data_IF_155282807676
#
_entry.id   IF_155282807676
#
_cell.length_a   1.000
_cell.length_b   1.000
_cell.length_c   1.000
_cell.angle_alpha   90.00
_cell.angle_beta   90.00
_cell.angle_gamma   90.00
#
_symmetry.space_group_name_H-M   'P 1'
#
loop_
_entity.id
_entity.type
_entity.pdbx_description
1 polymer ?
#
# COMPACT_ATOMS: atom_id res chain seq x y z
N UNK A 1 33.99 18.24 57.26
CA UNK A 1 33.89 16.82 57.21
C UNK A 1 32.19 16.23 57.50
N UNK A 2 31.58 16.55 58.48
CA UNK A 2 30.10 15.59 58.54
C UNK A 2 29.21 16.53 57.15
N UNK A 3 29.22 18.18 57.12
CA UNK A 3 28.42 18.49 56.04
C UNK A 3 28.85 18.57 54.84
N UNK A 4 29.93 18.20 54.22
CA UNK A 4 30.58 17.60 52.91
C UNK A 4 30.26 15.93 52.33
N UNK A 5 30.51 15.02 53.89
CA UNK A 5 29.65 13.64 53.63
C UNK A 5 28.49 13.76 53.27
N UNK A 6 27.48 14.50 53.57
CA UNK A 6 26.52 14.68 53.27
C UNK A 6 26.22 15.33 51.61
N UNK A 7 27.07 16.33 51.58
CA UNK A 7 27.09 16.84 49.98
C UNK A 7 27.28 15.75 48.86
N UNK A 8 28.41 14.86 48.72
CA UNK A 8 28.86 13.71 48.62
C UNK A 8 27.68 12.42 48.20
N UNK A 9 26.89 12.72 49.23
CA UNK A 9 25.80 11.43 49.00
C UNK A 9 24.84 11.63 48.31
N UNK A 10 24.42 13.32 48.26
CA UNK A 10 23.48 14.24 47.48
C UNK A 10 24.20 13.95 46.06
N UNK A 11 24.76 14.37 45.80
CA UNK A 11 25.94 14.28 44.04
C UNK A 11 25.64 13.17 43.67
N UNK A 12 25.52 11.76 44.41
CA UNK A 12 25.60 10.06 43.79
C UNK A 12 24.02 9.60 44.13
N UNK A 13 23.52 10.48 44.70
CA UNK A 13 21.80 9.81 44.34
C UNK A 13 21.40 10.69 43.32
N UNK A 14 21.44 11.61 42.91
CA UNK A 14 21.37 12.61 41.37
C UNK A 14 21.86 12.10 40.39
N UNK A 15 23.24 11.79 40.56
CA UNK A 15 23.51 11.14 39.47
C UNK A 15 22.59 9.53 38.99
N UNK A 16 22.75 8.75 39.52
CA UNK A 16 21.72 7.63 39.89
C UNK A 16 20.08 8.13 39.39
N UNK A 17 19.35 9.20 40.22
CA UNK A 17 18.61 9.15 39.00
C UNK A 17 18.51 9.87 37.51
N UNK A 18 19.78 10.43 37.25
CA UNK A 18 20.19 11.06 36.17
C UNK A 18 20.82 9.58 34.91
N UNK A 19 21.39 8.95 35.62
CA UNK A 19 20.76 7.48 35.48
C UNK A 19 19.54 6.78 34.97
N UNK A 20 18.90 6.77 35.90
CA UNK A 20 17.80 6.16 35.41
C UNK A 20 16.89 6.77 34.26
N UNK A 21 16.78 8.33 34.21
CA UNK A 21 16.06 8.85 33.13
C UNK A 21 16.64 8.76 31.88
N UNK A 22 18.10 8.76 32.12
CA UNK A 22 18.54 9.02 30.16
C UNK A 22 18.45 7.22 29.90
N UNK A 23 18.14 6.18 30.79
CA UNK A 23 18.16 4.70 30.46
C UNK A 23 16.60 5.27 29.78
N UNK A 24 15.69 5.94 30.67
CA UNK A 24 14.13 5.54 30.25
C UNK A 24 13.82 5.96 28.94
N UNK A 25 14.85 7.22 28.52
CA UNK A 25 13.96 8.21 27.72
C UNK A 25 14.96 7.28 25.82
N UNK A 26 16.19 7.08 26.28
CA UNK A 26 16.86 6.08 25.05
C UNK A 26 15.73 4.87 25.12
N UNK A 27 14.90 4.14 25.85
CA UNK A 27 14.30 2.80 25.70
C UNK A 27 12.24 3.44 24.81
N UNK A 28 12.36 4.68 25.31
CA UNK A 28 11.41 5.50 25.19
C UNK A 28 11.65 5.50 23.60
N UNK A 29 12.49 6.42 23.38
CA UNK A 29 12.86 6.64 21.96
C UNK A 29 12.89 5.44 21.20
N UNK A 30 13.85 4.18 21.25
CA UNK A 30 13.47 3.16 20.68
C UNK A 30 12.40 2.80 20.25
N UNK A 31 11.33 3.08 21.23
CA UNK A 31 9.93 2.33 20.53
C UNK A 31 9.65 3.76 19.89
N UNK A 32 9.18 5.08 20.00
CA UNK A 32 8.49 5.78 19.18
C UNK A 32 9.33 5.73 17.78
N UNK A 33 10.49 5.56 17.65
CA UNK A 33 11.41 5.11 16.21
C UNK A 33 10.69 4.21 15.53
N UNK A 34 10.58 2.57 16.32
CA UNK A 34 9.94 1.50 15.45
C UNK A 34 8.26 2.01 15.73
N UNK A 35 7.80 2.72 16.48
CA UNK A 35 6.23 2.85 16.08
C UNK A 35 6.13 3.44 14.31
N UNK A 36 7.28 4.50 14.78
CA UNK A 36 7.05 5.89 13.32
C UNK A 36 6.94 4.62 12.21
N UNK A 37 8.46 4.00 12.22
CA UNK A 37 8.84 2.80 11.40
C UNK A 37 7.34 2.08 10.62
N UNK A 38 7.24 1.33 11.71
CA UNK A 38 5.75 0.42 11.68
C UNK A 38 4.88 1.17 10.78
N UNK A 39 4.56 2.48 11.70
CA UNK A 39 3.34 3.55 11.13
C UNK A 39 3.43 4.05 9.82
N UNK A 40 4.76 4.29 9.45
CA UNK A 40 5.10 4.74 8.12
C UNK A 40 4.80 3.28 6.88
N UNK A 41 5.30 2.06 7.60
CA UNK A 41 5.04 0.97 6.91
C UNK A 41 3.35 0.73 6.63
N UNK A 42 2.77 0.85 7.58
CA UNK A 42 1.42 0.65 7.58
C UNK A 42 0.15 1.84 7.14
N UNK A 43 0.76 3.13 6.97
CA UNK A 43 0.29 3.85 6.15
C UNK A 43 0.73 4.77 5.26
N UNK A 44 1.80 4.48 4.70
CA UNK A 44 1.43 4.71 3.23
C UNK A 44 0.60 4.34 2.33
N UNK A 45 -0.39 5.44 1.51
CA UNK A 45 -0.62 5.49 0.94
C UNK A 45 0.50 6.33 -0.39
N UNK A 46 1.30 5.48 -0.02
CA UNK A 46 2.68 5.84 -1.21
C UNK A 46 2.08 6.38 -2.24
N UNK A 47 2.16 7.15 -3.26
CA UNK A 47 2.36 7.74 -4.93
C UNK A 47 2.97 5.71 -5.41
N UNK A 48 2.41 5.14 -6.00
CA UNK A 48 2.79 3.79 -6.60
C UNK A 48 3.97 4.16 -7.79
N UNK A 49 5.21 4.80 -7.10
CA UNK A 49 6.37 5.45 -8.26
C UNK A 49 6.47 4.08 -9.46
N UNK A 50 6.20 2.89 -8.65
CA UNK A 50 7.11 1.45 -9.45
C UNK A 50 5.78 0.31 -9.31
N UNK A 51 5.33 -0.55 -10.54
CA UNK A 51 4.72 -1.68 -9.82
C UNK A 51 5.95 -2.89 -9.84
N UNK A 52 5.82 -3.87 -9.10
CA UNK A 52 7.08 -4.84 -9.41
C UNK A 52 6.94 -5.42 -11.24
N UNK A 53 8.02 -5.98 -11.78
CA UNK A 53 8.09 -6.75 -13.12
C UNK A 53 7.01 -7.46 -13.70
N UNK A 54 6.27 -8.31 -12.62
CA UNK A 54 5.22 -9.18 -12.32
C UNK A 54 3.95 -9.14 -12.35
N UNK A 55 4.05 -7.55 -11.83
CA UNK A 55 2.36 -6.93 -11.73
C UNK A 55 2.97 -6.08 -12.61
N UNK A 56 3.65 -5.50 -13.69
CA UNK A 56 3.26 -5.11 -15.24
C UNK A 56 3.15 -5.63 -15.98
N UNK A 57 3.95 -6.75 -16.24
CA UNK A 57 2.84 -8.53 -16.78
C UNK A 57 1.39 -8.63 -16.91
N UNK A 58 1.21 -8.70 -15.68
CA UNK A 58 -0.09 -8.65 -15.38
C UNK A 58 -1.05 -7.66 -15.79
N UNK A 59 -0.58 -6.21 -15.34
CA UNK A 59 -1.15 -4.99 -15.85
C UNK A 59 -1.35 -5.11 -17.28
N UNK A 60 -0.24 -5.35 -18.06
CA UNK A 60 -0.63 -5.31 -19.59
C UNK A 60 -0.87 -6.20 -20.51
N UNK A 61 -1.26 -7.45 -19.89
CA UNK A 61 -2.12 -8.38 -20.23
C UNK A 61 -3.93 -8.03 -20.05
N UNK A 62 -3.82 -7.69 -18.45
CA UNK A 62 -5.41 -7.26 -18.32
C UNK A 62 -5.82 -6.15 -19.10
N UNK A 63 -4.96 -5.54 -19.28
CA UNK A 63 -5.33 -4.22 -20.61
C UNK A 63 -5.58 -4.75 -21.87
N UNK A 64 -4.72 -5.32 -22.11
CA UNK A 64 -5.01 -6.42 -23.62
C UNK A 64 -6.25 -7.38 -23.81
N UNK A 65 -6.14 -7.61 -22.62
CA UNK A 65 -7.96 -8.40 -22.71
C UNK A 65 -8.87 -8.11 -22.35
N UNK A 66 -8.96 -6.67 -21.59
CA UNK A 66 -10.43 -5.42 -21.65
C UNK A 66 -10.49 -4.73 -23.04
N UNK A 67 -9.43 -4.63 -23.64
CA UNK A 67 -9.61 -4.07 -24.92
C UNK A 67 -10.19 -5.05 -25.87
N UNK A 68 -9.66 -6.17 -26.01
CA UNK A 68 -10.14 -7.30 -26.66
C UNK A 68 -11.86 -7.51 -26.13
N UNK A 69 -12.22 -7.34 -25.03
CA UNK A 69 -13.44 -7.96 -24.87
C UNK A 69 -14.31 -6.51 -24.42
N UNK A 70 -15.64 -6.47 -25.98
CA UNK A 70 -16.61 -5.37 -26.32
C UNK A 70 -17.00 -5.39 -24.56
N UNK A 71 -17.78 -6.79 -24.11
CA UNK A 71 -18.39 -6.43 -23.40
C UNK A 71 -18.00 -5.73 -21.47
N UNK A 72 -16.95 -6.52 -21.14
CA UNK A 72 -15.86 -5.93 -20.84
C UNK A 72 -15.88 -4.52 -20.22
N UNK A 73 -15.19 -4.17 -21.56
CA UNK A 73 -15.20 -2.82 -21.89
C UNK A 73 -15.98 -1.61 -22.26
N UNK A 74 -17.07 -1.88 -22.52
CA UNK A 74 -18.28 -1.30 -22.13
C UNK A 74 -18.37 -1.20 -20.92
N UNK A 75 -19.00 -1.56 -20.14
CA UNK A 75 -19.09 -1.98 -18.63
C UNK A 75 -17.90 -0.74 -17.87
N UNK A 76 -16.40 -0.94 -18.37
CA UNK A 76 -15.62 -0.12 -17.35
C UNK A 76 -15.94 1.52 -18.05
N UNK A 77 -16.24 1.18 -19.24
CA UNK A 77 -16.30 2.61 -19.85
C UNK A 77 -17.50 3.37 -19.03
N UNK A 78 -18.83 2.60 -18.95
CA UNK A 78 -20.24 3.17 -18.08
C UNK A 78 -19.96 3.03 -16.60
N UNK A 79 -18.53 3.05 -15.96
CA UNK A 79 -18.10 3.36 -14.67
C UNK A 79 -17.54 4.72 -14.83
N UNK A 80 -16.62 4.91 -15.88
CA UNK A 80 -15.92 6.04 -15.95
C UNK A 80 -17.12 6.94 -16.44
N UNK A 81 -18.21 7.05 -17.14
CA UNK A 81 -18.95 7.93 -17.81
C UNK A 81 -20.37 8.25 -16.08
N UNK A 82 -20.07 7.38 -14.93
CA UNK A 82 -20.84 7.35 -14.16
C UNK A 82 -22.22 6.80 -14.21
N UNK A 83 -22.33 5.60 -15.35
CA UNK A 83 -23.41 5.29 -15.29
C UNK A 83 -23.85 3.71 -15.10
N UNK A 84 -24.17 3.85 -13.22
CA UNK A 84 -23.51 2.64 -12.44
C UNK A 84 -24.77 2.21 -12.59
N UNK A 85 -25.30 1.18 -13.83
CA UNK A 85 -26.81 0.39 -13.86
C UNK A 85 -26.93 -0.90 -13.42
N UNK A 86 -25.67 -1.61 -13.79
CA UNK A 86 -25.80 -3.14 -13.06
C UNK A 86 -24.54 -3.31 -12.29
N UNK A 87 -24.38 -4.30 -11.29
CA UNK A 87 -23.51 -4.67 -10.59
C UNK A 87 -22.75 -5.90 -11.38
N UNK A 88 -21.34 -5.88 -11.42
CA UNK A 88 -20.39 -6.55 -11.73
C UNK A 88 -18.84 -6.97 -11.43
N UNK A 89 -18.51 -7.49 -11.38
CA UNK A 89 -17.19 -8.50 -10.83
C UNK A 89 -16.43 -9.39 -11.66
N UNK A 90 -15.43 -9.16 -12.43
CA UNK A 90 -14.79 -10.03 -12.91
C UNK A 90 -13.75 -10.19 -12.39
N UNK A 91 -12.53 -11.57 -12.26
CA UNK A 91 -11.60 -11.45 -11.32
C UNK A 91 -10.78 -12.22 -13.08
N UNK A 92 -9.84 -11.35 -13.35
CA UNK A 92 -8.61 -11.94 -14.27
C UNK A 92 -7.53 -12.50 -13.92
N UNK A 93 -7.70 -13.46 -13.63
CA UNK A 93 -6.41 -14.33 -13.31
C UNK A 93 -4.96 -14.37 -14.06
N UNK A 94 -3.86 -14.07 -13.53
CA UNK A 94 -2.80 -14.47 -14.48
C UNK A 94 -2.62 -16.09 -14.65
N UNK A 95 -1.84 -15.81 -15.71
CA UNK A 95 -2.09 -17.12 -16.25
C UNK A 95 -0.24 -17.77 -15.60
N UNK A 96 0.37 -16.76 -15.51
CA UNK A 96 1.55 -17.03 -15.19
C UNK A 96 2.31 -16.81 -13.93
N UNK A 97 1.50 -16.15 -13.05
CA UNK A 97 1.49 -15.48 -11.53
C UNK A 97 0.05 -15.95 -10.45
N UNK A 98 -0.33 -17.38 -10.17
CA UNK A 98 -1.44 -17.75 -9.69
C UNK A 98 -1.31 -16.79 -8.30
N UNK A 99 -0.29 -15.89 -8.15
CA UNK A 99 -0.93 -15.38 -6.07
C UNK A 99 -1.40 -14.29 -7.03
N UNK A 100 -1.12 -13.43 -8.45
CA UNK A 100 -1.71 -12.21 -8.79
C UNK A 100 -3.12 -12.66 -9.88
N UNK A 101 -3.79 -11.44 -9.51
CA UNK A 101 -4.57 -11.62 -10.08
C UNK A 101 -5.54 -9.41 -10.41
N UNK A 102 -6.11 -9.20 -11.31
CA UNK A 102 -6.55 -7.92 -11.69
C UNK A 102 -8.60 -8.57 -11.38
N UNK A 103 -8.69 -7.41 -10.25
CA UNK A 103 -10.32 -7.33 -10.01
C UNK A 103 -10.77 -6.24 -10.80
N UNK A 104 -11.62 -6.62 -11.50
CA UNK A 104 -12.46 -5.47 -12.15
C UNK A 104 -14.20 -5.55 -11.84
N UNK A 105 -14.60 -4.14 -10.98
CA UNK A 105 -15.99 -4.42 -10.41
C UNK A 105 -16.69 -2.58 -10.79
N UNK A 106 -17.89 -3.02 -10.55
CA UNK A 106 -18.76 -1.12 -10.40
C UNK A 106 -18.09 -0.68 -9.67
N UNK A 107 -17.27 -0.32 -8.90
CA UNK A 107 -16.81 0.05 -7.05
C UNK A 107 -15.16 0.48 -7.63
N UNK A 108 -14.03 -0.51 -8.16
CA UNK A 108 -12.69 -0.50 -8.11
C UNK A 108 -12.61 -1.30 -9.07
N UNK A 109 -11.12 -1.32 -9.05
CA UNK A 109 -10.12 -2.02 -10.34
C UNK A 109 -8.84 -1.69 -9.46
N UNK A 110 -8.83 -3.37 -9.31
CA UNK A 110 -7.30 -3.18 -8.71
C UNK A 110 -6.50 -4.62 -8.49
N UNK A 111 -5.39 -4.57 -8.80
CA UNK A 111 -4.39 -6.25 -8.61
C UNK A 111 -4.63 -6.32 -7.58
N UNK A 112 -4.41 -7.67 -7.16
CA UNK A 112 -4.73 -8.52 -6.20
C UNK A 112 -3.68 -9.60 -5.97
N UNK A 113 -3.05 -9.34 -4.85
CA UNK A 113 -1.58 -10.20 -4.89
C UNK A 113 -2.14 -10.77 -3.78
N UNK A 114 -1.87 -11.99 -3.01
CA UNK A 114 -2.10 -12.95 -2.17
C UNK A 114 -1.28 -14.26 -1.96
N UNK A 115 -0.21 -14.20 -0.82
CA UNK A 115 0.80 -14.73 -0.56
C UNK A 115 0.43 -15.31 0.81
N UNK A 116 0.38 -16.44 0.65
CA UNK A 116 0.34 -17.44 2.26
C UNK A 116 -1.35 -16.65 2.82
N UNK A 117 -1.84 -15.71 3.57
CA UNK A 117 -2.54 -15.43 3.99
C UNK A 117 -2.17 -13.91 4.22
N UNK A 118 -1.09 -13.31 3.60
CA UNK A 118 -0.72 -11.89 3.41
C UNK A 118 -1.63 -11.26 2.59
N UNK A 119 -1.95 -9.79 1.90
CA UNK A 119 -2.68 -9.76 0.57
C UNK A 119 -2.37 -8.20 0.84
N UNK A 120 -1.92 -7.65 -0.62
CA UNK A 120 -1.84 -6.36 -1.28
C UNK A 120 -2.60 -6.32 -2.31
N UNK A 121 -3.53 -5.02 -2.02
CA UNK A 121 -4.22 -4.71 -3.19
C UNK A 121 -3.42 -3.27 -3.70
N UNK A 122 -3.48 -3.34 -4.83
CA UNK A 122 -3.17 -2.13 -5.39
C UNK A 122 -3.98 -1.30 -6.19
N UNK A 123 -4.45 -0.38 -6.62
CA UNK A 123 -5.98 -0.05 -6.71
C UNK A 123 -5.65 0.96 -8.15
N UNK A 124 -6.26 0.35 -8.92
CA UNK A 124 -6.16 1.57 -10.45
C UNK A 124 -7.06 2.13 -10.75
N UNK A 125 -6.70 3.20 -11.34
CA UNK A 125 -7.51 4.40 -12.00
C UNK A 125 -7.87 3.94 -13.36
N UNK A 126 -9.30 3.65 -14.33
CA UNK A 126 -9.39 3.67 -15.28
C UNK A 126 -9.58 4.79 -15.87
N UNK A 127 -8.52 4.82 -17.37
CA UNK A 127 -9.12 6.17 -18.37
C UNK A 127 -9.15 5.76 -19.45
N UNK A 128 -10.04 6.75 -20.24
CA UNK A 128 -10.67 6.37 -21.59
C UNK A 128 -9.29 7.01 -22.52
N UNK A 129 -8.85 6.77 -23.33
CA UNK A 129 -7.59 7.52 -24.61
C UNK A 129 -8.04 6.90 -25.85
N UNK A 130 -7.67 7.75 -26.70
CA UNK A 130 -7.52 7.33 -28.36
C UNK A 130 -6.42 7.63 -28.67
N UNK A 131 -6.26 5.96 -29.24
CA UNK A 131 -4.41 5.69 -30.01
C UNK A 131 -5.12 5.55 -31.05
N UNK A 132 -4.62 6.45 -32.48
CA UNK A 132 -4.80 6.07 -34.04
C UNK A 132 -6.24 5.81 -34.44
N UNK A 133 -7.40 6.53 -33.87
CA UNK A 133 -8.82 6.68 -33.75
C UNK A 133 -9.41 5.68 -33.24
N UNK A 134 -8.90 4.49 -32.26
CA UNK A 134 -9.39 3.34 -31.58
C UNK A 134 -9.08 4.02 -30.06
N UNK A 135 -10.59 4.13 -29.21
CA UNK A 135 -10.40 4.24 -28.21
C UNK A 135 -9.95 2.68 -27.25
N UNK A 136 -8.76 3.29 -26.22
CA UNK A 136 -8.47 2.31 -25.78
C UNK A 136 -8.65 2.39 -24.15
N UNK A 137 -8.98 1.60 -23.19
CA UNK A 137 -8.99 1.58 -21.98
C UNK A 137 -7.46 1.41 -21.46
N UNK A 138 -6.89 2.47 -20.67
CA UNK A 138 -5.85 1.94 -19.77
C UNK A 138 -6.15 1.88 -18.03
N UNK A 139 -5.19 1.43 -17.97
CA UNK A 139 -5.27 1.21 -16.39
C UNK A 139 -3.72 2.14 -15.78
N UNK A 140 -4.09 2.81 -14.88
CA UNK A 140 -3.21 3.74 -14.13
C UNK A 140 -3.17 3.17 -12.86
N UNK A 141 -1.89 2.98 -12.28
CA UNK A 141 -1.46 2.73 -10.57
C UNK A 141 -1.93 3.70 -9.72
N UNK A 142 -2.50 3.77 -8.62
CA UNK A 142 -2.82 4.67 -7.57
C UNK A 142 -2.61 4.52 -6.44
N UNK A 143 -2.64 3.92 -5.82
CA UNK A 143 -2.02 3.59 -4.71
C UNK A 143 -2.03 1.99 -4.11
N UNK A 144 -1.29 1.59 -2.96
CA UNK A 144 -1.59 0.54 -2.55
C UNK A 144 -1.78 0.49 -1.27
N UNK A 145 -2.75 -0.67 -0.84
CA UNK A 145 -3.12 -1.37 0.45
C UNK A 145 -2.40 -2.67 0.78
N UNK A 146 -1.68 -2.98 2.22
CA UNK A 146 -0.98 -3.92 2.34
C UNK A 146 -1.51 -4.43 3.58
N UNK A 147 -1.05 -5.64 3.96
CA UNK A 147 -1.14 -6.19 5.30
C UNK A 147 -0.02 -7.10 5.49
N UNK A 148 1.12 -7.17 4.52
CA UNK A 148 2.36 -7.56 4.14
C UNK A 148 3.45 -6.67 6.27
N UNK A 149 3.75 -7.35 7.09
CA UNK A 149 4.72 -6.72 7.80
C UNK A 149 6.00 -7.08 7.51
#
# INVERSE_FOLDING_TARGET
>A
MIKEKKKGFVLIESLGILLMVSFFSLFLNKIIVNNIKKSNVYYTKEDIRTLSLNQEEVLIEAITYINKNSELKDKIKGNIENDKNEYFKEIIKSSKYKDLSIVVSNEAIYIEEIKSNLKKIIVLESKLKFIKNQEIIMLIPKYYESDYI
#
